data_IF_593687261947
#
_entry.id   IF_593687261947
#
_cell.length_a   1.000
_cell.length_b   1.000
_cell.length_c   1.000
_cell.angle_alpha   90.00
_cell.angle_beta   90.00
_cell.angle_gamma   90.00
#
_symmetry.space_group_name_H-M   'P 1'
#
loop_
_entity.id
_entity.type
_entity.pdbx_description
1 polymer ?
#
# COMPACT_ATOMS: atom_id res chain seq x y z
N UNK A 1 26.17 -3.30 0.99
CA UNK A 1 25.70 -3.52 2.97
C UNK A 1 24.50 -3.39 3.00
N UNK A 2 23.75 -4.31 4.06
CA UNK A 2 22.24 -4.11 4.03
C UNK A 2 22.18 -4.31 5.35
N UNK A 3 20.83 -3.43 5.79
CA UNK A 3 20.47 -3.13 7.52
C UNK A 3 19.15 -3.05 7.45
N UNK A 4 18.81 -3.68 8.42
CA UNK A 4 17.08 -3.43 8.87
C UNK A 4 17.08 -3.09 10.69
N UNK A 5 15.90 -2.59 10.69
CA UNK A 5 16.10 -2.59 12.63
C UNK A 5 14.26 -2.11 12.33
N UNK A 6 13.69 -2.74 13.15
CA UNK A 6 12.27 -2.44 13.78
C UNK A 6 11.98 -2.80 15.37
N UNK A 7 10.91 -2.44 15.60
CA UNK A 7 9.74 -1.97 16.80
C UNK A 7 8.64 -2.50 16.49
N UNK A 8 8.21 -3.66 16.72
CA UNK A 8 6.73 -4.10 16.73
C UNK A 8 6.04 -4.33 18.01
N UNK A 9 4.96 -4.15 18.30
CA UNK A 9 4.76 -4.21 19.89
C UNK A 9 2.96 -4.01 19.78
N UNK A 10 2.30 -4.89 20.53
CA UNK A 10 1.12 -4.44 21.30
C UNK A 10 0.38 -4.39 22.32
N UNK A 11 -0.78 -3.93 22.87
CA UNK A 11 -0.79 -3.33 23.83
C UNK A 11 -2.60 -3.95 24.00
N UNK A 12 -2.75 -5.26 24.76
CA UNK A 12 -4.25 -5.48 25.02
C UNK A 12 -4.49 -5.15 26.68
N UNK A 13 -3.49 -4.68 26.96
CA UNK A 13 -4.60 -4.93 28.69
C UNK A 13 -5.89 -4.01 29.24
N UNK A 14 -5.68 -2.87 27.84
CA UNK A 14 -7.03 -2.67 28.26
C UNK A 14 -8.24 -3.36 27.49
N UNK A 15 -8.60 -4.14 27.42
CA UNK A 15 -9.63 -4.53 27.18
C UNK A 15 -10.98 -4.65 27.37
N UNK A 16 -11.75 -3.97 26.09
CA UNK A 16 -11.53 -4.19 25.34
C UNK A 16 -11.10 -3.34 23.82
N UNK A 17 -9.65 -2.53 24.32
CA UNK A 17 -9.05 -1.77 23.72
C UNK A 17 -7.56 -2.66 23.02
N UNK A 18 -7.50 -2.72 21.74
CA UNK A 18 -5.94 -3.33 21.23
C UNK A 18 -6.00 -1.95 20.47
N UNK A 19 -4.17 -1.95 20.68
CA UNK A 19 -3.28 -0.65 20.59
C UNK A 19 -1.96 -1.89 19.77
N UNK A 20 -1.88 -1.76 18.56
CA UNK A 20 -0.87 -2.22 17.66
C UNK A 20 0.19 -0.94 17.15
N UNK A 21 1.28 -1.13 16.88
CA UNK A 21 2.10 -0.58 16.40
C UNK A 21 3.20 -1.28 15.28
N UNK A 22 4.40 -0.79 14.31
CA UNK A 22 4.65 -1.06 13.69
C UNK A 22 6.23 -0.15 13.36
N UNK A 23 7.17 0.33 13.67
CA UNK A 23 8.14 1.36 13.26
C UNK A 23 9.31 0.51 12.60
N UNK A 24 9.92 0.77 10.98
CA UNK A 24 10.81 0.63 10.64
C UNK A 24 12.09 1.26 9.98
N UNK A 25 13.11 0.91 10.35
CA UNK A 25 14.52 1.29 9.26
C UNK A 25 14.96 0.55 8.26
N UNK A 26 15.13 0.53 7.52
CA UNK A 26 16.14 -0.01 5.98
C UNK A 26 17.23 0.75 5.76
N UNK A 27 17.95 0.69 5.85
CA UNK A 27 19.11 1.21 4.79
C UNK A 27 19.66 -0.16 3.97
N UNK A 28 20.10 0.04 2.35
CA UNK A 28 21.72 -0.64 1.61
C UNK A 28 22.01 0.24 1.05
N UNK A 29 23.16 -0.31 0.90
CA UNK A 29 24.08 0.47 -0.02
C UNK A 29 24.79 -0.12 -1.31
N UNK A 30 24.99 0.05 -2.06
CA UNK A 30 25.83 -0.08 -3.56
C UNK A 30 26.68 0.48 -3.83
N UNK A 31 27.77 -0.33 -4.75
CA UNK A 31 28.80 0.66 -5.42
C UNK A 31 28.29 1.45 -5.95
N UNK A 32 27.11 1.94 -6.60
CA UNK A 32 27.11 2.59 -7.09
C UNK A 32 25.57 3.78 -6.27
N UNK A 33 26.19 4.74 -5.75
CA UNK A 33 25.41 5.68 -4.69
C UNK A 33 24.03 5.97 -5.27
N UNK A 34 23.82 5.89 -6.55
CA UNK A 34 22.09 6.31 -6.67
C UNK A 34 21.43 5.04 -6.99
N UNK A 35 21.56 3.72 -6.51
CA UNK A 35 21.09 2.78 -6.19
C UNK A 35 20.85 2.87 -4.78
N UNK A 36 21.30 3.42 -3.71
CA UNK A 36 21.56 3.47 -2.05
C UNK A 36 19.98 4.12 -2.31
N UNK A 37 19.93 3.00 -0.78
CA UNK A 37 18.18 3.38 -0.33
C UNK A 37 18.34 2.79 1.08
N UNK A 38 17.96 4.15 2.06
CA UNK A 38 17.26 4.23 3.32
C UNK A 38 15.86 5.04 3.50
N UNK A 39 15.70 4.53 4.63
CA UNK A 39 13.61 5.15 5.08
C UNK A 39 13.58 4.27 5.95
N UNK A 40 12.33 4.86 6.60
CA UNK A 40 11.41 4.05 7.72
C UNK A 40 10.03 4.01 7.09
N UNK A 41 9.46 3.29 7.21
CA UNK A 41 7.65 2.83 8.02
C UNK A 41 7.62 2.80 9.22
N UNK A 42 6.38 3.13 9.32
CA UNK A 42 5.79 3.28 10.27
C UNK A 42 4.52 3.22 10.60
N UNK A 43 3.59 2.28 11.01
CA UNK A 43 1.92 1.82 11.29
C UNK A 43 1.85 2.21 12.56
N UNK A 44 0.29 2.00 12.76
CA UNK A 44 -0.78 2.41 14.36
C UNK A 44 -2.06 2.00 14.31
N UNK A 45 -2.70 1.00 14.60
CA UNK A 45 -3.35 0.62 14.68
C UNK A 45 -4.06 0.53 16.31
N UNK A 46 -5.58 1.23 16.24
CA UNK A 46 -6.29 0.77 17.26
C UNK A 46 -7.66 0.41 17.29
N UNK A 47 -8.14 -0.74 17.71
CA UNK A 47 -9.23 -1.64 17.72
C UNK A 47 -9.83 -1.53 18.64
N UNK A 48 -10.82 -1.47 19.21
CA UNK A 48 -12.14 -1.34 20.09
C UNK A 48 -12.83 -2.73 19.31
N UNK A 49 -12.91 -4.08 20.27
CA UNK A 49 -13.30 -5.11 20.30
C UNK A 49 -14.93 -4.93 20.76
N UNK A 50 -16.16 -4.84 20.27
CA UNK A 50 -17.50 -5.34 20.66
C UNK A 50 -18.19 -6.42 20.26
N UNK A 51 -19.50 -6.80 20.87
CA UNK A 51 -19.84 -8.42 20.56
C UNK A 51 -19.95 -8.40 19.42
N UNK A 52 -20.94 -7.38 18.16
CA UNK A 52 -20.76 -7.46 17.21
C UNK A 52 -20.44 -7.24 16.10
N UNK A 53 -18.62 -6.84 16.67
CA UNK A 53 -18.00 -6.51 15.46
C UNK A 53 -16.85 -5.99 15.91
N UNK A 54 -15.50 -5.62 15.47
CA UNK A 54 -14.05 -4.39 15.62
C UNK A 54 -14.23 -3.37 15.19
N UNK A 55 -14.42 -2.27 15.55
CA UNK A 55 -14.03 -0.98 14.79
C UNK A 55 -12.40 -0.55 15.05
N UNK A 56 -12.38 -0.43 13.93
CA UNK A 56 -10.35 0.03 14.61
C UNK A 56 -10.34 1.22 13.60
N UNK A 57 -9.46 1.89 14.09
CA UNK A 57 -9.09 3.33 13.26
C UNK A 57 -7.20 2.54 13.06
N UNK A 58 -6.44 3.12 12.07
CA UNK A 58 -5.39 3.12 11.49
C UNK A 58 -4.29 3.88 11.08
N UNK A 59 -3.36 3.71 10.83
CA UNK A 59 -2.40 5.18 9.63
C UNK A 59 -1.26 4.41 9.55
N UNK A 60 -0.32 5.07 8.25
CA UNK A 60 0.79 4.35 8.20
C UNK A 60 1.26 5.74 7.56
N UNK A 61 2.90 5.53 7.59
CA UNK A 61 3.57 6.64 6.91
C UNK A 61 5.08 6.00 6.36
N UNK A 62 4.95 6.05 5.03
CA UNK A 62 6.41 5.87 4.65
C UNK A 62 7.24 6.55 4.18
N UNK A 63 8.56 6.76 4.61
CA UNK A 63 9.31 8.15 3.94
C UNK A 63 9.66 7.72 2.34
N UNK A 64 9.53 8.97 1.16
CA UNK A 64 9.45 8.81 0.00
C UNK A 64 10.67 9.28 -0.33
N UNK A 65 11.19 9.35 -1.85
CA UNK A 65 12.13 9.38 -2.58
C UNK A 65 12.32 11.33 -2.73
N UNK A 66 13.09 12.18 -2.42
CA UNK A 66 13.06 12.98 -2.83
C UNK A 66 13.56 13.93 -3.70
N UNK A 67 13.61 14.87 -4.72
CA UNK A 67 14.01 15.66 -5.41
C UNK A 67 15.33 15.10 -6.00
N UNK A 68 15.81 14.38 -6.18
CA UNK A 68 17.48 14.56 -6.19
C UNK A 68 17.71 12.83 -6.45
N UNK A 69 17.52 12.39 -8.01
CA UNK A 69 17.96 11.23 -8.46
C UNK A 69 19.12 10.91 -8.41
N UNK A 70 20.15 11.40 -8.03
CA UNK A 70 21.85 11.35 -7.39
C UNK A 70 21.94 10.60 -6.75
N UNK A 71 21.13 10.68 -5.51
CA UNK A 71 22.10 10.15 -4.58
C UNK A 71 21.18 8.99 -3.36
N UNK A 72 20.34 8.24 -4.64
CA UNK A 72 19.85 6.85 -4.48
C UNK A 72 18.10 7.36 -4.21
N UNK A 73 17.31 6.63 -2.91
CA UNK A 73 16.38 6.53 -2.86
C UNK A 73 16.24 6.79 -1.37
N UNK A 74 15.25 7.50 -0.71
CA UNK A 74 14.45 7.45 0.84
C UNK A 74 13.15 6.36 1.21
N UNK A 75 13.06 5.88 0.10
CA UNK A 75 12.19 4.89 0.72
C UNK A 75 12.51 3.57 1.49
N UNK A 76 12.08 3.16 2.61
CA UNK A 76 12.93 1.88 2.61
C UNK A 76 12.74 0.99 2.15
N UNK A 77 14.07 0.57 1.82
CA UNK A 77 14.05 -0.57 0.81
C UNK A 77 13.41 -2.13 1.50
N UNK A 78 12.46 -2.50 0.56
CA UNK A 78 11.86 -4.20 1.24
C UNK A 78 12.63 -5.34 0.91
N UNK A 79 12.71 -6.27 1.76
CA UNK A 79 13.18 -7.86 1.61
C UNK A 79 12.20 -8.61 0.74
N UNK A 80 10.70 -8.39 0.94
CA UNK A 80 9.90 -9.02 0.50
C UNK A 80 8.53 -8.68 -0.04
N UNK A 81 8.27 -8.81 -1.15
CA UNK A 81 7.18 -7.67 -1.37
C UNK A 81 5.02 -8.52 -0.85
N UNK A 82 6.12 -9.67 -0.73
CA UNK A 82 4.75 -10.38 -0.25
C UNK A 82 4.20 -10.09 1.14
N UNK A 83 3.70 -8.94 1.27
CA UNK A 83 3.03 -8.82 2.89
C UNK A 83 1.67 -8.40 2.69
N UNK A 84 0.76 -9.48 3.18
CA UNK A 84 -1.05 -8.81 3.74
C UNK A 84 -0.27 -7.66 5.02
N UNK A 85 -0.72 -6.55 4.65
CA UNK A 85 -0.38 -5.32 5.82
C UNK A 85 -1.63 -5.58 6.76
N UNK A 86 -3.15 -5.97 5.95
CA UNK A 86 -4.71 -5.56 6.68
C UNK A 86 -5.17 -4.65 6.81
N UNK A 87 -4.73 -3.66 5.90
CA UNK A 87 -4.86 -2.56 5.98
C UNK A 87 -5.63 -2.08 4.41
N UNK A 88 -5.62 -2.81 3.73
CA UNK A 88 -5.58 -2.67 2.45
C UNK A 88 -6.27 -4.00 1.35
N UNK A 89 -7.31 -4.05 0.37
CA UNK A 89 -8.11 -5.19 0.10
C UNK A 89 -7.55 -5.16 -1.35
N UNK A 90 -7.32 -3.94 -1.92
CA UNK A 90 -6.85 -3.68 -3.29
C UNK A 90 -4.99 -3.11 -3.56
N UNK A 91 -5.10 -1.69 -2.70
CA UNK A 91 -3.30 -1.46 -2.65
C UNK A 91 -2.59 -2.39 -1.98
N UNK A 92 -1.24 -1.98 -2.55
CA UNK A 92 -0.41 -2.57 -1.79
C UNK A 92 -0.20 -3.98 -1.42
N UNK A 93 -0.23 -4.74 -2.48
CA UNK A 93 -0.28 -5.96 -2.27
C UNK A 93 -1.52 -6.73 -1.90
N UNK A 94 -2.51 -6.19 -1.55
CA UNK A 94 -4.05 -6.85 -1.10
C UNK A 94 -4.36 -7.69 -0.89
N UNK A 95 -5.12 -8.31 -1.01
CA UNK A 95 -5.51 -9.71 -0.40
C UNK A 95 -4.41 -10.92 -1.31
N UNK A 96 -3.58 -11.32 -0.48
CA UNK A 96 -2.95 -12.55 -1.02
C UNK A 96 -3.39 -13.83 -1.86
N UNK A 97 -4.42 -14.04 -1.85
CA UNK A 97 -5.01 -14.71 -2.58
C UNK A 97 -5.46 -13.95 -3.99
N UNK A 98 -5.50 -13.47 -4.47
CA UNK A 98 -6.38 -12.62 -5.65
C UNK A 98 -5.46 -11.74 -6.31
N UNK A 99 -4.61 -10.80 -5.58
CA UNK A 99 -3.75 -9.51 -6.43
C UNK A 99 -2.48 -9.96 -5.78
N UNK A 100 -1.29 -10.47 -6.53
CA UNK A 100 -0.21 -10.37 -6.21
C UNK A 100 0.66 -9.03 -5.97
N UNK A 101 -0.07 -8.14 -7.22
CA UNK A 101 0.24 -6.42 -7.29
C UNK A 101 -0.43 -5.19 -7.12
N UNK A 102 -0.23 -4.60 -6.25
CA UNK A 102 -1.35 -3.53 -5.59
C UNK A 102 -1.52 -2.57 -6.85
N UNK A 103 -2.31 -1.85 -7.07
CA UNK A 103 -2.61 -0.64 -7.76
C UNK A 103 -1.57 0.34 -7.57
N UNK A 104 -1.34 0.30 -6.33
CA UNK A 104 -0.46 1.85 -5.90
C UNK A 104 0.94 1.32 -5.31
N UNK A 105 1.38 0.19 -5.83
CA UNK A 105 3.00 -0.55 -5.24
C UNK A 105 2.44 -1.77 -4.65
N UNK A 106 4.03 -2.57 -4.12
CA UNK A 106 3.83 -3.69 -3.45
C UNK A 106 3.69 -3.29 -2.08
N UNK A 107 3.87 -2.50 -1.32
CA UNK A 107 4.01 -2.42 -0.23
C UNK A 107 3.79 -0.99 0.08
N UNK A 108 3.60 -0.26 1.50
CA UNK A 108 3.35 1.15 1.99
C UNK A 108 4.66 2.01 1.43
N UNK A 109 5.78 2.07 1.33
CA UNK A 109 6.76 2.64 1.38
C UNK A 109 6.50 3.68 -0.04
N UNK A 110 7.27 5.23 0.14
CA UNK A 110 6.69 6.17 -0.53
C UNK A 110 5.07 6.52 -0.44
N UNK A 111 4.05 6.52 0.45
CA UNK A 111 2.75 6.53 0.86
C UNK A 111 2.96 6.76 2.60
N UNK A 112 1.73 7.05 2.79
CA UNK A 112 0.95 7.94 4.08
C UNK A 112 -0.18 7.28 3.60
N UNK A 113 -1.09 6.89 4.78
CA UNK A 113 -2.47 7.38 4.83
C UNK A 113 -3.01 7.12 6.04
N UNK A 114 -4.24 6.94 6.23
CA UNK A 114 -4.98 6.82 7.07
C UNK A 114 -6.48 6.05 6.85
N UNK A 115 -6.87 5.33 8.14
CA UNK A 115 -8.04 4.53 7.16
C UNK A 115 -8.50 4.17 8.50
N UNK A 116 -10.20 3.83 8.31
CA UNK A 116 -11.14 3.30 9.43
C UNK A 116 -11.43 1.57 8.47
N UNK A 117 -11.25 1.01 9.62
CA UNK A 117 -12.30 -0.55 9.28
C UNK A 117 -12.83 -1.04 10.42
N UNK A 118 -14.28 -1.49 10.20
CA UNK A 118 -15.42 -2.54 10.79
C UNK A 118 -15.15 -3.92 10.65
N UNK A 119 -14.64 -4.62 11.33
CA UNK A 119 -14.14 -6.24 11.31
C UNK A 119 -15.19 -6.93 11.85
N UNK A 120 -15.42 -8.25 11.01
CA UNK A 120 -15.61 -9.32 11.84
C UNK A 120 -16.82 -9.23 12.65
N UNK A 121 -18.15 -8.39 11.94
CA UNK A 121 -19.49 -8.24 11.75
C UNK A 121 -20.33 -9.21 11.60
N UNK A 122 -21.11 -9.94 11.97
CA UNK A 122 -21.75 -10.83 11.61
C UNK A 122 -23.08 -11.05 12.19
N UNK A 123 -24.28 -10.96 10.96
CA UNK A 123 -25.32 -11.40 11.14
C UNK A 123 -25.95 -12.52 11.06
N UNK A 124 -25.24 -13.46 10.52
CA UNK A 124 -25.16 -15.12 10.31
C UNK A 124 -23.93 -15.67 10.78
N UNK A 125 -24.45 -16.72 11.44
CA UNK A 125 -23.69 -17.66 11.55
C UNK A 125 -22.95 -18.31 11.00
N UNK A 126 -21.31 -18.26 10.90
CA UNK A 126 -20.28 -18.22 10.24
C UNK A 126 -20.15 -17.54 8.78
N UNK A 127 -20.91 -15.89 8.61
CA UNK A 127 -20.32 -15.11 7.72
C UNK A 127 -20.17 -13.88 8.91
N UNK A 128 -18.36 -13.35 7.90
CA UNK A 128 -18.32 -12.44 8.70
C UNK A 128 -18.02 -11.48 7.48
N UNK A 129 -18.40 -10.28 8.00
CA UNK A 129 -18.53 -9.19 7.26
C UNK A 129 -16.42 -7.95 7.59
N UNK A 130 -15.87 -7.57 6.58
CA UNK A 130 -14.92 -6.37 7.48
C UNK A 130 -14.97 -5.57 6.23
N UNK A 131 -15.37 -4.11 6.72
CA UNK A 131 -15.65 -2.89 5.56
C UNK A 131 -14.33 -2.31 6.12
N UNK A 132 -13.47 -1.54 4.71
CA UNK A 132 -12.75 -0.70 5.04
C UNK A 132 -12.62 0.37 4.22
N UNK A 133 -12.23 1.33 4.64
CA UNK A 133 -12.14 2.83 3.93
C UNK A 133 -10.62 3.62 3.99
N UNK A 134 -9.45 3.89 2.61
CA UNK A 134 -8.42 4.58 3.21
C UNK A 134 -8.52 5.80 2.72
N UNK A 135 -7.84 6.37 3.06
CA UNK A 135 -7.41 7.56 2.12
C UNK A 135 -5.97 7.75 2.72
N UNK A 136 -5.59 7.94 0.93
CA UNK A 136 -3.71 8.07 1.21
C UNK A 136 -3.17 8.91 0.10
N UNK A 137 -2.01 9.31 0.38
CA UNK A 137 -1.26 10.08 -0.97
C UNK A 137 -0.09 9.66 -0.45
N UNK A 138 0.82 10.30 -1.69
CA UNK A 138 1.87 9.78 -1.84
C UNK A 138 3.13 10.59 -1.02
N UNK A 139 4.43 10.26 -0.42
CA UNK A 139 5.62 11.03 0.11
C UNK A 139 6.40 11.03 -0.86
N UNK A 140 6.80 10.69 -2.46
CA UNK A 140 7.92 11.12 -3.10
C UNK A 140 7.66 12.53 -3.39
N UNK A 141 8.64 13.17 -3.80
CA UNK A 141 8.96 14.26 -4.85
C UNK A 141 8.33 13.99 -6.25
N UNK A 142 7.09 15.06 -6.65
CA UNK A 142 6.76 15.01 -7.72
C UNK A 142 7.71 15.39 -8.87
N UNK A 143 8.79 15.69 -8.76
CA UNK A 143 9.77 15.81 -9.36
C UNK A 143 10.49 14.33 -10.27
N UNK A 144 10.19 13.20 -9.25
CA UNK A 144 11.30 12.12 -9.58
C UNK A 144 9.94 11.14 -10.65
N UNK A 145 8.53 11.56 -10.77
CA UNK A 145 7.60 10.97 -11.38
C UNK A 145 8.01 10.55 -13.22
N UNK A 146 8.82 11.76 -13.49
CA UNK A 146 9.07 11.36 -14.56
C UNK A 146 10.60 10.57 -15.18
N UNK A 147 11.17 9.88 -13.95
CA UNK A 147 12.04 8.96 -13.87
C UNK A 147 11.37 7.33 -14.06
N UNK A 148 10.29 7.73 -13.28
CA UNK A 148 9.61 6.20 -13.80
C UNK A 148 9.58 5.72 -15.17
N UNK A 149 10.04 4.40 -14.84
CA UNK A 149 9.90 4.06 -16.15
C UNK A 149 8.64 2.93 -16.47
N UNK A 150 8.15 2.79 -18.08
CA UNK A 150 7.53 1.30 -18.61
C UNK A 150 7.80 -0.05 -17.15
N UNK A 151 8.89 -0.06 -17.17
CA UNK A 151 9.32 -1.44 -16.64
C UNK A 151 8.77 -1.35 -15.44
N UNK A 152 9.36 -0.51 -14.83
CA UNK A 152 8.16 -0.49 -13.03
C UNK A 152 6.84 -0.45 -12.92
N UNK A 153 6.09 -0.39 -13.96
CA UNK A 153 4.46 -0.58 -13.78
C UNK A 153 4.54 -2.23 -14.68
N UNK A 154 4.82 -2.90 -15.44
CA UNK A 154 5.12 -4.31 -15.94
C UNK A 154 5.35 -5.33 -15.76
N UNK A 155 7.02 -4.99 -15.38
CA UNK A 155 7.43 -5.99 -14.88
C UNK A 155 8.48 -6.03 -13.29
N UNK A 156 7.91 -7.18 -12.87
CA UNK A 156 8.89 -7.05 -11.03
C UNK A 156 10.32 -7.26 -11.07
N UNK A 157 10.44 -7.88 -12.58
CA UNK A 157 11.71 -8.29 -12.45
C UNK A 157 13.48 -7.44 -13.11
N UNK A 158 12.26 -6.12 -13.41
CA UNK A 158 13.28 -4.98 -13.96
C UNK A 158 14.05 -3.83 -13.16
N UNK A 159 14.81 -3.72 -13.10
CA UNK A 159 15.78 -2.63 -11.55
C UNK A 159 15.99 -1.79 -12.60
N UNK A 160 15.22 -0.61 -12.37
CA UNK A 160 15.43 0.79 -12.85
C UNK A 160 16.05 1.45 -11.99
N UNK A 161 16.65 2.41 -12.46
CA UNK A 161 17.51 3.38 -12.05
C UNK A 161 17.03 4.08 -10.91
N UNK A 162 15.88 4.12 -10.67
CA UNK A 162 14.82 5.27 -8.98
C UNK A 162 14.10 4.16 -9.12
N UNK A 163 13.98 2.96 -9.31
CA UNK A 163 13.08 1.72 -8.65
C UNK A 163 13.28 0.18 -8.67
N UNK A 164 13.25 -0.83 -8.19
CA UNK A 164 13.06 -1.77 -8.09
C UNK A 164 11.46 -2.35 -8.74
N UNK A 165 11.37 -3.53 -9.35
CA UNK A 165 10.53 -4.36 -9.48
C UNK A 165 9.37 -4.36 -8.34
N UNK A 166 10.25 -4.77 -7.21
CA UNK A 166 9.24 -5.02 -5.67
C UNK A 166 8.87 -3.44 -5.26
N UNK A 167 8.98 -2.69 -5.44
CA UNK A 167 8.80 -1.03 -5.43
C UNK A 167 9.19 0.03 -6.11
N UNK A 168 8.35 -0.23 -6.98
CA UNK A 168 7.88 0.96 -8.04
C UNK A 168 7.40 1.95 -7.28
N UNK A 169 7.80 3.45 -7.45
CA UNK A 169 6.75 4.47 -7.39
C UNK A 169 5.69 5.21 -7.88
N UNK A 170 4.65 4.74 -7.01
CA UNK A 170 3.03 5.06 -7.33
C UNK A 170 2.67 6.72 -7.39
N UNK A 171 3.08 6.95 -5.94
CA UNK A 171 2.24 8.44 -5.65
C UNK A 171 3.47 9.31 -5.13
N UNK A 172 3.22 10.72 -5.53
CA UNK A 172 3.90 11.79 -5.23
C UNK A 172 2.82 12.55 -3.92
N UNK A 173 3.82 13.67 -3.66
CA UNK A 173 3.16 14.26 -2.57
C UNK A 173 1.53 15.18 -3.00
N UNK A 174 1.81 15.27 -4.51
CA UNK A 174 1.02 15.79 -5.36
C UNK A 174 -0.41 14.85 -5.13
N UNK A 175 -0.29 13.56 -5.01
CA UNK A 175 -0.99 12.39 -5.58
C UNK A 175 -1.96 12.04 -4.24
N UNK A 176 -3.20 11.85 -4.43
CA UNK A 176 -4.06 10.72 -3.58
C UNK A 176 -5.00 9.73 -4.02
N UNK A 177 -5.34 9.03 -3.02
CA UNK A 177 -6.31 8.05 -3.27
C UNK A 177 -7.37 7.01 -2.25
N UNK A 178 -8.42 7.21 -2.93
CA UNK A 178 -9.74 6.55 -1.58
C UNK A 178 -9.61 5.07 -2.27
N UNK A 179 -9.52 4.16 -1.27
CA UNK A 179 -9.93 3.08 -1.24
C UNK A 179 -11.33 2.94 -0.47
N UNK A 180 -12.20 2.01 -1.06
CA UNK A 180 -13.46 1.39 -0.10
C UNK A 180 -13.30 0.02 -0.40
N UNK A 181 -13.03 -0.94 0.68
CA UNK A 181 -13.19 -2.24 0.15
C UNK A 181 -14.18 -3.29 1.53
N UNK A 182 -14.72 -3.93 0.84
CA UNK A 182 -16.03 -5.10 1.70
C UNK A 182 -14.90 -6.29 1.57
N UNK A 183 -14.57 -7.31 2.41
CA UNK A 183 -14.66 -8.78 2.70
C UNK A 183 -15.46 -9.47 2.68
N UNK A 184 -16.11 -10.18 2.58
CA UNK A 184 -17.44 -11.41 3.02
C UNK A 184 -16.46 -13.12 3.11
N UNK A 185 -16.51 -13.25 4.33
CA UNK A 185 -15.92 -14.66 4.62
C UNK A 185 -16.99 -15.37 5.01
N UNK A 186 -17.26 -16.56 4.62
CA UNK A 186 -18.28 -18.00 4.90
C UNK A 186 -17.67 -18.77 5.16
N UNK A 187 -17.63 -19.24 6.59
CA UNK A 187 -16.88 -20.87 6.47
C UNK A 187 -18.09 -21.94 6.59
N UNK A 188 -18.54 -22.05 5.70
CA UNK A 188 -19.28 -23.31 5.10
C UNK A 188 -19.11 -24.57 5.82
N UNK A 189 -17.85 -24.85 5.84
CA UNK A 189 -17.48 -26.13 6.81
C UNK A 189 -16.14 -25.57 8.16
N UNK A 190 -16.01 -26.76 8.23
CA UNK A 190 -14.56 -26.60 9.17
C UNK A 190 -13.30 -26.82 8.25
N UNK A 191 -13.13 -27.25 7.09
CA UNK A 191 -12.31 -27.31 6.37
C UNK A 191 -12.26 -26.29 4.91
N UNK A 192 -13.63 -25.60 4.60
CA UNK A 192 -13.84 -24.81 3.72
C UNK A 192 -14.72 -23.71 3.63
N UNK A 193 -13.94 -22.59 3.33
CA UNK A 193 -13.87 -21.17 3.35
C UNK A 193 -14.37 -20.48 2.29
N UNK A 194 -15.02 -19.68 1.98
CA UNK A 194 -15.58 -19.40 0.43
C UNK A 194 -15.48 -17.44 1.32
N UNK A 195 -14.29 -16.67 0.32
CA UNK A 195 -13.72 -15.54 0.66
C UNK A 195 -14.85 -14.46 -0.99
N UNK A 196 -15.44 -13.64 -0.32
CA UNK A 196 -16.04 -12.51 -1.46
C UNK A 196 -15.42 -11.36 -0.93
N UNK A 197 -14.38 -10.80 -1.94
CA UNK A 197 -13.58 -9.35 -1.93
C UNK A 197 -14.53 -8.59 -3.21
N UNK A 198 -14.48 -7.11 -2.57
CA UNK A 198 -15.02 -6.24 -3.57
C UNK A 198 -14.24 -4.96 -3.10
N UNK A 199 -13.28 -4.42 -4.30
CA UNK A 199 -12.91 -3.36 -3.54
C UNK A 199 -12.94 -2.19 -4.96
N UNK A 200 -12.97 -1.23 -4.30
CA UNK A 200 -13.03 0.72 -5.11
C UNK A 200 -12.11 1.20 -4.94
N UNK A 201 -10.77 1.37 -5.96
CA UNK A 201 -10.00 2.70 -5.66
C UNK A 201 -10.47 3.86 -6.31
N UNK A 202 -10.69 5.27 -6.03
CA UNK A 202 -10.65 6.25 -6.37
C UNK A 202 -9.15 6.62 -6.69
N UNK A 203 -8.38 7.11 -7.64
CA UNK A 203 -7.43 7.70 -7.85
C UNK A 203 -7.33 8.97 -8.45
N UNK A 204 -6.82 10.30 -8.10
CA UNK A 204 -6.23 11.68 -8.16
C UNK A 204 -5.13 11.64 -8.34
N UNK A 205 -4.56 11.66 -9.49
CA UNK A 205 -3.16 12.02 -9.95
C UNK A 205 -2.81 12.99 -10.57
N UNK A 206 -1.44 14.56 -10.24
CA UNK A 206 -1.28 15.46 -11.10
C UNK A 206 -0.64 14.99 -12.00
N UNK A 207 -1.74 15.69 -12.88
CA UNK A 207 -1.59 15.26 -14.46
C UNK A 207 -0.35 16.36 -14.75
N UNK A 208 -0.37 17.36 -14.10
CA UNK A 208 0.45 18.14 -14.23
C UNK A 208 2.24 18.22 -15.32
N UNK A 209 2.45 19.20 -16.19
CA UNK A 209 3.76 18.97 -16.62
C UNK A 209 4.85 18.94 -15.08
N UNK A 210 4.99 19.20 -14.25
CA UNK A 210 5.27 19.22 -13.02
C UNK A 210 5.96 17.66 -12.30
N UNK A 211 4.76 17.28 -12.63
CA UNK A 211 4.94 15.35 -11.93
C UNK A 211 4.09 15.03 -13.05
N UNK A 212 3.47 13.76 -13.07
CA UNK A 212 3.09 13.06 -14.33
C UNK A 212 2.87 13.19 -15.68
N UNK A 213 2.41 14.42 -16.16
CA UNK A 213 2.19 15.11 -17.44
C UNK A 213 3.74 15.17 -18.40
N UNK A 214 4.64 14.91 -17.44
CA UNK A 214 6.14 14.81 -18.12
C UNK A 214 6.65 13.34 -18.91
N UNK A 215 6.05 12.43 -17.85
CA UNK A 215 6.35 11.34 -17.92
C UNK A 215 5.95 10.28 -19.26
N UNK A 216 6.66 9.90 -20.20
CA UNK A 216 6.44 9.46 -21.41
C UNK A 216 5.74 8.35 -21.58
N UNK A 217 5.14 7.38 -20.01
CA UNK A 217 4.90 5.88 -19.81
C UNK A 217 3.73 6.26 -19.18
N UNK A 218 3.16 7.30 -18.27
CA UNK A 218 1.62 7.92 -17.90
C UNK A 218 0.78 7.84 -18.80
N UNK A 219 1.14 8.30 -20.21
CA UNK A 219 0.39 8.80 -21.17
C UNK A 219 -0.56 9.76 -21.15
N UNK A 220 -0.66 10.78 -20.35
CA UNK A 220 -1.39 11.23 -19.73
C UNK A 220 -1.04 12.48 -20.93
N UNK A 221 0.15 12.72 -21.47
CA UNK A 221 0.67 13.68 -22.18
C UNK A 221 -0.07 13.84 -23.45
N UNK A 222 -1.11 12.89 -23.60
CA UNK A 222 -1.72 12.47 -25.31
C UNK A 222 -3.22 13.17 -25.33
N UNK A 223 -3.76 13.60 -24.49
CA UNK A 223 -5.04 14.25 -24.00
C UNK A 223 -5.76 13.01 -24.34
N UNK A 224 -5.42 11.80 -23.67
CA UNK A 224 -6.18 10.93 -23.43
C UNK A 224 -7.03 10.75 -22.15
N UNK A 225 -8.25 10.99 -21.64
CA UNK A 225 -8.79 11.21 -20.11
C UNK A 225 -8.14 10.02 -19.00
N UNK A 226 -6.65 9.98 -18.99
CA UNK A 226 -5.79 9.39 -18.32
C UNK A 226 -5.39 8.39 -17.32
N UNK A 227 -6.63 9.13 -16.39
CA UNK A 227 -6.66 8.26 -14.88
C UNK A 227 -8.13 7.75 -14.47
N UNK A 228 -7.78 6.67 -14.79
CA UNK A 228 -9.26 5.71 -14.17
C UNK A 228 -8.98 5.51 -12.91
N UNK A 229 -10.25 5.30 -12.50
CA UNK A 229 -10.47 4.65 -11.37
C UNK A 229 -10.47 2.73 -11.24
N UNK A 230 -10.26 2.23 -10.27
CA UNK A 230 -9.99 0.59 -10.24
C UNK A 230 -11.07 0.23 -9.35
N UNK A 231 -11.41 -1.31 -9.62
CA UNK A 231 -12.23 -1.69 -8.82
C UNK A 231 -11.91 -3.43 -9.29
N UNK A 232 -12.41 -3.97 -8.03
CA UNK A 232 -11.94 -5.76 -8.29
C UNK A 232 -12.76 -6.12 -7.36
N UNK A 233 -13.38 -7.26 -8.12
CA UNK A 233 -14.48 -8.03 -7.10
C UNK A 233 -13.53 -9.54 -7.54
N UNK A 234 -13.48 -9.91 -6.61
CA UNK A 234 -12.93 -11.52 -6.42
C UNK A 234 -13.56 -12.78 -5.08
N UNK A 235 -13.88 -13.94 -5.99
CA UNK A 235 -14.20 -14.98 -5.04
C UNK A 235 -13.30 -16.12 -5.20
N UNK A 236 -12.37 -16.38 -3.74
CA UNK A 236 -11.63 -17.24 -3.36
C UNK A 236 -12.81 -18.36 -2.23
N UNK A 237 -11.79 -19.93 -2.48
CA UNK A 237 -12.33 -20.73 -1.77
C UNK A 237 -11.25 -21.66 -1.35
#
# INVERSE_FOLDING_TARGET
>A
NAFWAGVTGEVTYWDPFRIAWDVNYGSASYEDEKMNREGWLASLLLEYKLDWGTPGLYGWYGSGDDSNPRNGSERMPVVSANGNNGFSNFAFNGNPYIAREGVLGTNMTGTWGIGARLKDVSFLEDLKHTLRVNFMGGTNAPKMAKYVSHNSFKDSASVTQYGTSYDPMYLTTDDYALEIGLTNTYKMYDNFTVMLDASYLALWLDDSRSTWGKNPMANFAKGGDGIYDAWNVNLSF
#
